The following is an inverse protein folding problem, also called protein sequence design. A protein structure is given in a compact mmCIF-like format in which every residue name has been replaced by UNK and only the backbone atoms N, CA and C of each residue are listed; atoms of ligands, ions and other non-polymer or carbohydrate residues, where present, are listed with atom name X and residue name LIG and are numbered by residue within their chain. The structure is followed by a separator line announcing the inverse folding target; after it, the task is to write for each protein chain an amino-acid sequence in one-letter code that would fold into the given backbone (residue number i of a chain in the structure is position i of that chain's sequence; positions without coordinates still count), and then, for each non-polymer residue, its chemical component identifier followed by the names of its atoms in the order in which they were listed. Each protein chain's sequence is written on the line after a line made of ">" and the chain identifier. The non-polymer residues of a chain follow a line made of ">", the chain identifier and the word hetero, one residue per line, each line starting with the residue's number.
data_IF_736375348083
#
_entry.id   IF_736375348083
#
_cell.length_a   1.000
_cell.length_b   1.000
_cell.length_c   1.000
_cell.angle_alpha   90.00
_cell.angle_beta   90.00
_cell.angle_gamma   90.00
#
_symmetry.space_group_name_H-M   'P 1'
#
loop_
_entity.id
_entity.type
_entity.pdbx_description
1 polymer ?
#
# COMPACT_ATOMS: atom_id res chain seq x y z
N UNK A 1 5.19 -8.56 30.77
CA UNK A 1 4.47 -9.60 30.52
C UNK A 1 3.00 -8.65 30.81
N UNK A 2 2.20 -8.72 31.90
CA UNK A 2 1.13 -8.01 32.00
C UNK A 2 1.23 -6.51 31.09
N UNK A 3 1.73 -5.47 30.74
CA UNK A 3 1.61 -4.67 30.51
C UNK A 3 1.61 -4.12 29.28
N UNK A 4 2.22 -5.57 28.48
CA UNK A 4 2.66 -5.97 27.07
C UNK A 4 1.23 -7.04 26.06
N UNK A 5 0.49 -7.44 26.95
CA UNK A 5 -0.86 -7.71 26.72
C UNK A 5 -1.85 -7.16 26.84
N UNK A 6 -1.51 -5.61 27.91
CA UNK A 6 -2.58 -4.87 27.96
C UNK A 6 -2.25 -4.40 26.48
N UNK A 7 -1.15 -3.81 26.15
CA UNK A 7 -1.20 -3.38 24.77
C UNK A 7 -1.59 -3.88 23.69
N UNK A 8 -1.01 -5.16 23.72
CA UNK A 8 -1.59 -6.22 22.63
C UNK A 8 -3.15 -6.22 22.71
N UNK A 9 -3.81 -6.25 23.67
CA UNK A 9 -5.24 -6.51 23.49
C UNK A 9 -5.54 -5.09 23.27
N UNK A 10 -5.19 -3.88 23.73
CA UNK A 10 -5.64 -2.53 23.01
C UNK A 10 -5.66 -2.35 21.75
N UNK A 11 -3.67 -2.50 21.23
CA UNK A 11 -3.64 -2.94 19.57
C UNK A 11 -4.71 -3.42 18.88
N UNK A 12 -5.37 -4.61 19.18
CA UNK A 12 -6.13 -5.34 18.32
C UNK A 12 -7.60 -4.38 18.46
N UNK A 13 -7.67 -4.23 19.59
CA UNK A 13 -9.00 -3.65 19.98
C UNK A 13 -9.04 -2.02 18.94
N UNK A 14 -7.95 -1.85 18.38
CA UNK A 14 -7.99 -0.56 16.92
C UNK A 14 -8.48 -0.76 16.03
N UNK A 15 -8.23 -2.35 15.48
CA UNK A 15 -8.24 -2.53 14.29
C UNK A 15 -7.12 -2.35 13.29
N UNK A 16 -6.06 -1.42 14.14
CA UNK A 16 -4.58 -1.07 13.50
C UNK A 16 -3.45 -2.64 12.84
N UNK A 17 -3.52 -2.95 13.69
CA UNK A 17 -2.77 -4.27 13.76
C UNK A 17 -3.07 -4.97 12.50
N UNK A 18 -4.34 -5.29 12.23
CA UNK A 18 -5.26 -6.18 11.20
C UNK A 18 -4.87 -5.57 9.98
N UNK A 19 -5.09 -4.20 9.76
CA UNK A 19 -5.04 -2.87 8.45
C UNK A 19 -3.40 -3.12 8.21
N UNK A 20 -2.60 -3.11 9.12
CA UNK A 20 -1.06 -3.33 8.83
C UNK A 20 -1.16 -4.50 8.30
N UNK A 21 -1.31 -5.61 8.47
CA UNK A 21 -1.02 -6.90 8.10
C UNK A 21 -1.52 -7.57 6.60
N UNK A 22 -2.65 -6.71 6.94
CA UNK A 22 -3.47 -6.62 5.26
C UNK A 22 -2.87 -6.19 4.42
N UNK A 23 -2.74 -4.94 4.94
CA UNK A 23 -1.85 -3.71 3.38
C UNK A 23 -0.56 -4.06 3.05
N UNK A 24 0.26 -4.84 4.12
CA UNK A 24 1.82 -5.26 4.18
C UNK A 24 0.99 -6.84 3.03
N UNK A 25 0.71 -7.68 3.22
CA UNK A 25 0.37 -9.06 3.05
C UNK A 25 -0.05 -8.85 1.64
N UNK A 26 -0.65 -7.66 0.90
CA UNK A 26 -1.50 -7.72 -0.25
C UNK A 26 -0.10 -7.15 -1.33
N UNK A 27 0.74 -6.11 -0.83
CA UNK A 27 2.09 -5.32 -1.51
C UNK A 27 2.89 -6.80 -1.56
N UNK A 28 2.85 -7.99 -0.16
CA UNK A 28 4.15 -8.72 -0.54
C UNK A 28 3.72 -9.94 -1.50
N UNK A 29 2.01 -10.42 -1.51
CA UNK A 29 1.76 -10.88 -2.19
C UNK A 29 1.49 -10.68 -4.05
N UNK A 30 1.16 -9.07 -3.99
CA UNK A 30 1.47 -8.69 -5.84
C UNK A 30 3.02 -8.65 -5.57
N UNK A 31 4.03 -8.12 -5.24
CA UNK A 31 5.37 -8.17 -5.85
C UNK A 31 5.41 -9.39 -6.00
N UNK A 32 5.45 -10.48 -4.99
CA UNK A 32 5.91 -11.84 -5.44
C UNK A 32 5.64 -12.72 -6.56
N UNK A 33 3.65 -12.22 -6.93
CA UNK A 33 3.15 -12.87 -8.45
C UNK A 33 3.79 -12.07 -9.22
N UNK A 34 4.07 -10.53 -9.49
CA UNK A 34 5.09 -9.94 -10.68
C UNK A 34 6.25 -10.54 -10.60
N UNK A 35 7.05 -10.70 -9.93
CA UNK A 35 8.57 -11.33 -9.78
C UNK A 35 8.10 -13.02 -10.38
N UNK A 36 7.19 -13.86 -9.75
CA UNK A 36 6.97 -14.85 -10.30
C UNK A 36 6.67 -15.21 -12.00
N UNK A 37 5.34 -14.33 -11.89
CA UNK A 37 5.39 -14.32 -13.63
C UNK A 37 6.57 -13.70 -14.56
N UNK A 38 7.62 -12.57 -14.24
CA UNK A 38 8.51 -12.32 -14.73
C UNK A 38 9.53 -13.16 -14.95
N UNK A 39 9.65 -14.13 -13.85
CA UNK A 39 10.92 -15.47 -13.79
C UNK A 39 10.00 -16.60 -14.67
N UNK A 40 8.69 -16.63 -14.66
CA UNK A 40 8.38 -18.58 -15.20
C UNK A 40 7.46 -18.31 -16.21
N UNK A 41 6.30 -17.33 -15.99
CA UNK A 41 5.47 -17.51 -17.59
C UNK A 41 6.41 -16.60 -18.52
N UNK A 42 7.02 -15.49 -18.93
CA UNK A 42 7.28 -15.00 -20.02
C UNK A 42 8.19 -15.52 -20.47
N UNK A 43 8.54 -16.25 -21.65
CA UNK A 43 9.57 -16.79 -22.40
C UNK A 43 10.61 -16.21 -23.03
N UNK A 44 10.78 -15.38 -22.87
CA UNK A 44 11.94 -14.49 -23.42
C UNK A 44 13.15 -15.09 -23.66
N UNK A 45 14.28 -15.24 -24.44
CA UNK A 45 15.33 -15.55 -24.88
C UNK A 45 16.33 -15.08 -23.48
N UNK A 46 16.35 -13.72 -23.44
CA UNK A 46 16.91 -13.16 -22.73
C UNK A 46 17.05 -14.20 -20.93
N UNK A 47 16.00 -14.06 -20.73
CA UNK A 47 15.34 -14.87 -19.48
C UNK A 47 16.21 -16.18 -19.31
N UNK A 48 16.61 -16.78 -20.02
CA UNK A 48 16.86 -18.46 -20.22
C UNK A 48 18.65 -18.38 -20.40
N UNK A 49 19.28 -16.99 -20.93
CA UNK A 49 20.89 -16.98 -20.45
C UNK A 49 20.99 -16.61 -19.43
N UNK A 50 20.43 -16.19 -18.90
CA UNK A 50 19.95 -15.67 -17.26
C UNK A 50 20.16 -17.40 -16.10
N UNK A 51 20.32 -18.22 -16.95
CA UNK A 51 20.52 -19.25 -16.13
C UNK A 51 21.17 -19.43 -14.74
N UNK A 52 22.52 -18.84 -15.07
CA UNK A 52 22.78 -18.26 -13.74
C UNK A 52 21.96 -17.45 -12.81
N UNK A 53 21.98 -17.69 -11.50
CA UNK A 53 20.90 -16.51 -10.56
C UNK A 53 21.96 -15.25 -10.84
N UNK A 54 21.75 -14.53 -11.97
CA UNK A 54 22.33 -12.98 -12.01
C UNK A 54 21.91 -12.54 -10.01
N UNK A 55 22.86 -12.93 -9.08
CA UNK A 55 23.37 -12.72 -7.51
C UNK A 55 23.01 -11.30 -7.79
N UNK A 56 23.15 -10.03 -8.26
CA UNK A 56 23.01 -8.70 -8.32
C UNK A 56 21.85 -8.56 -8.32
N UNK A 57 21.05 -9.02 -9.47
CA UNK A 57 19.49 -8.65 -9.47
C UNK A 57 18.62 -9.61 -8.44
N UNK A 58 18.96 -10.50 -7.99
CA UNK A 58 18.26 -11.28 -6.88
C UNK A 58 18.57 -10.46 -5.21
N UNK A 59 19.69 -10.17 -5.27
CA UNK A 59 20.61 -8.97 -4.22
C UNK A 59 19.45 -7.39 -4.02
N UNK A 60 19.68 -6.94 -5.32
CA UNK A 60 18.66 -5.64 -5.39
C UNK A 60 17.27 -6.31 -5.34
N UNK A 61 16.36 -6.74 -5.46
CA UNK A 61 15.22 -7.03 -5.78
C UNK A 61 15.20 -7.10 -3.87
N UNK A 62 15.81 -7.98 -3.34
CA UNK A 62 15.58 -8.42 -1.92
C UNK A 62 15.98 -6.89 -1.01
N UNK A 63 17.10 -6.24 -1.31
CA UNK A 63 17.27 -4.69 -0.45
C UNK A 63 16.10 -3.88 -0.80
N UNK A 64 15.47 -3.85 -2.11
CA UNK A 64 14.63 -3.23 -2.56
C UNK A 64 13.35 -3.04 -1.99
N UNK A 65 12.55 -4.42 -1.55
CA UNK A 65 11.84 -4.90 -1.14
C UNK A 65 11.69 -4.65 0.00
N UNK A 66 12.84 -4.94 1.12
CA UNK A 66 13.23 -4.65 2.32
C UNK A 66 13.23 -3.43 2.72
N UNK A 67 13.70 -2.81 1.78
CA UNK A 67 13.01 -0.63 2.00
C UNK A 67 12.37 -0.31 2.00
N UNK A 68 11.38 -1.06 0.75
CA UNK A 68 9.89 -0.52 0.79
C UNK A 68 8.81 -1.26 1.62
N UNK A 69 9.08 -2.47 2.15
CA UNK A 69 8.49 -3.12 3.69
C UNK A 69 8.63 -2.46 4.49
N UNK A 70 10.22 -1.50 4.79
CA UNK A 70 10.19 -0.33 6.16
C UNK A 70 9.47 0.99 6.05
N UNK A 71 9.69 1.35 4.56
CA UNK A 71 9.33 2.33 4.52
C UNK A 71 7.60 2.16 4.60
N UNK A 72 7.09 1.36 4.13
CA UNK A 72 5.38 1.37 3.97
C UNK A 72 4.70 1.08 5.13
N UNK A 73 5.79 -0.11 6.21
CA UNK A 73 5.46 0.04 7.82
C UNK A 73 5.60 1.74 8.28
N UNK A 74 6.37 2.01 8.26
CA UNK A 74 7.05 3.71 9.18
C UNK A 74 6.16 4.64 8.47
N UNK A 75 5.59 4.58 7.26
CA UNK A 75 4.29 5.70 6.86
C UNK A 75 3.07 5.13 7.58
N UNK A 76 2.85 3.65 7.23
CA UNK A 76 1.63 3.19 8.25
C UNK A 76 1.26 3.73 9.55
N UNK A 77 2.28 3.57 10.17
CA UNK A 77 3.02 4.10 11.54
C UNK A 77 2.25 5.89 11.78
N UNK A 78 3.00 6.22 10.97
CA UNK A 78 3.05 8.05 11.05
C UNK A 78 1.35 8.58 10.41
N UNK A 79 1.04 8.02 9.72
CA UNK A 79 -0.42 7.91 9.13
C UNK A 79 -1.72 7.50 10.53
N UNK A 80 -1.46 6.43 10.85
CA UNK A 80 -2.08 6.13 12.11
C UNK A 80 -2.00 6.72 13.75
N UNK A 81 -0.91 7.35 13.88
CA UNK A 81 -0.13 7.39 14.99
C UNK A 81 -1.16 8.98 15.33
N UNK A 82 -1.78 9.57 15.30
CA UNK A 82 -2.65 10.50 15.27
C UNK A 82 -3.88 9.96 16.08
N UNK A 83 -4.41 8.97 14.93
CA UNK A 83 -5.44 8.50 14.99
C UNK A 83 -5.57 7.35 16.60
N UNK A 84 -4.07 6.75 16.67
CA UNK A 84 -4.33 6.13 17.80
C UNK A 84 -3.79 6.79 19.12
N UNK A 85 -3.26 7.98 19.30
CA UNK A 85 -3.73 9.09 20.34
C UNK A 85 -4.47 9.33 20.79
N UNK A 86 -5.91 9.29 20.01
CA UNK A 86 -7.06 10.04 19.68
C UNK A 86 -8.02 8.86 20.65
N UNK A 87 -7.77 7.44 20.27
CA UNK A 87 -8.31 6.65 20.54
C UNK A 87 -7.84 6.32 22.18
N UNK A 88 -6.39 6.94 22.93
CA UNK A 88 -6.32 6.94 24.13
C UNK A 88 -6.65 7.92 25.00
N UNK A 89 -6.69 9.04 24.49
CA UNK A 89 -6.84 10.34 25.01
C UNK A 89 -8.32 11.15 23.87
N UNK A 90 -9.22 10.70 24.19
CA UNK A 90 -10.37 11.52 23.03
C UNK A 90 -10.32 12.67 24.15
N UNK A 91 -10.78 13.25 24.72
CA UNK A 91 -10.86 14.49 24.85
C UNK A 91 -9.71 15.85 24.60
N UNK A 92 -8.41 15.31 23.83
CA UNK A 92 -6.99 15.99 24.05
C UNK A 92 -7.20 16.07 22.17
N UNK A 93 -8.01 15.88 21.33
CA UNK A 93 -7.98 16.35 20.52
C UNK A 93 -9.28 16.59 19.52
N UNK A 94 -9.31 17.62 18.41
CA UNK A 94 -10.51 17.97 17.96
C UNK A 94 -10.87 16.74 17.11
N UNK A 95 -12.47 16.38 17.75
CA UNK A 95 -12.79 15.46 16.72
C UNK A 95 -13.26 15.66 15.10
N UNK A 96 -13.26 16.92 14.60
CA UNK A 96 -12.97 17.29 13.07
C UNK A 96 -11.97 16.79 12.50
N UNK A 97 -10.57 17.77 13.26
CA UNK A 97 -9.75 16.57 12.88
C UNK A 97 -9.20 15.77 12.73
N UNK A 98 -9.56 14.63 13.67
CA UNK A 98 -9.09 13.43 13.23
C UNK A 98 -10.30 12.67 12.62
N UNK A 99 -11.89 13.34 12.32
CA UNK A 99 -12.25 12.88 11.55
C UNK A 99 -11.46 13.11 9.90
N UNK A 100 -11.40 14.13 9.64
CA UNK A 100 -10.73 14.21 8.53
C UNK A 100 -9.79 13.74 7.98
N UNK A 101 -8.65 13.13 8.74
CA UNK A 101 -7.52 12.11 8.87
C UNK A 101 -8.05 11.02 8.47
N UNK A 102 -8.51 10.41 9.01
CA UNK A 102 -9.42 9.16 9.43
C UNK A 102 -9.69 8.57 7.89
N UNK A 103 -10.95 9.85 7.24
CA UNK A 103 -10.86 9.55 6.26
C UNK A 103 -9.99 9.51 5.03
N UNK A 104 -8.78 10.28 5.12
CA UNK A 104 -7.70 10.79 3.53
C UNK A 104 -6.77 8.89 4.40
N UNK A 105 -6.67 8.62 5.51
CA UNK A 105 -5.70 7.28 5.90
C UNK A 105 -5.83 6.57 4.35
N UNK A 106 -6.79 6.18 3.89
CA UNK A 106 -7.14 4.96 2.73
C UNK A 106 -6.11 5.52 1.81
N UNK A 107 -6.23 6.89 1.05
CA UNK A 107 -6.09 7.60 -0.39
C UNK A 107 -4.54 7.60 0.04
N UNK A 108 -4.01 8.07 1.49
CA UNK A 108 -2.29 8.71 2.05
C UNK A 108 -1.78 6.99 1.43
N UNK A 109 -2.33 6.01 2.14
CA UNK A 109 -2.06 4.68 2.02
C UNK A 109 -1.41 4.19 0.35
N UNK A 110 -2.76 4.22 -0.44
CA UNK A 110 -2.55 3.80 -1.64
C UNK A 110 -1.59 4.91 -2.61
N UNK A 111 -1.45 6.44 -2.09
CA UNK A 111 -0.34 7.15 -2.66
C UNK A 111 1.20 6.38 -2.31
N UNK A 112 1.02 6.24 -1.16
CA UNK A 112 2.75 5.83 -1.09
C UNK A 112 2.56 4.75 -1.18
N UNK A 113 1.80 3.78 -1.64
CA UNK A 113 2.43 2.23 -2.01
C UNK A 113 2.15 2.46 -3.89
N UNK A 114 1.83 3.77 -4.89
CA UNK A 114 1.96 3.84 -6.08
C UNK A 114 3.56 4.41 -6.05
N UNK A 115 3.73 5.40 -5.27
CA UNK A 115 5.12 6.07 -5.32
C UNK A 115 5.97 4.48 -5.15
N UNK A 116 5.94 4.21 -4.04
CA UNK A 116 7.08 3.09 -3.84
C UNK A 116 7.33 1.92 -5.12
N UNK A 117 6.25 1.81 -5.64
CA UNK A 117 5.68 0.67 -6.86
C UNK A 117 6.43 1.27 -7.98
N UNK A 118 6.27 3.31 -7.95
CA UNK A 118 6.85 3.83 -9.33
C UNK A 118 7.87 3.46 -9.38
N UNK A 119 9.12 3.76 -8.36
CA UNK A 119 10.40 3.92 -7.72
C UNK A 119 10.88 2.29 -8.32
N UNK A 120 10.17 1.15 -7.74
CA UNK A 120 10.64 -0.03 -8.16
C UNK A 120 10.52 -0.45 -9.77
N UNK A 121 9.12 0.06 -10.29
CA UNK A 121 8.87 0.28 -11.97
C UNK A 121 10.20 0.54 -12.51
N UNK A 122 10.38 1.88 -12.56
CA UNK A 122 11.94 2.55 -13.08
C UNK A 122 13.05 1.74 -12.32
N UNK A 123 13.63 2.00 -11.20
CA UNK A 123 14.54 1.09 -11.22
C UNK A 123 14.96 -0.32 -12.22
N UNK A 124 13.96 -1.48 -11.64
CA UNK A 124 13.81 -2.86 -12.38
C UNK A 124 13.94 -2.70 -14.08
N UNK A 125 13.21 -1.63 -14.26
CA UNK A 125 13.23 -1.18 -16.03
C UNK A 125 14.95 -0.64 -16.05
N UNK A 126 15.39 0.24 -15.69
CA UNK A 126 16.46 0.98 -15.84
C UNK A 126 17.38 -0.54 -16.06
N UNK A 127 17.40 -1.84 -15.16
CA UNK A 127 18.33 -2.74 -15.15
C UNK A 127 18.45 -3.56 -15.68
N UNK A 128 16.75 -4.08 -16.57
CA UNK A 128 16.41 -4.98 -17.09
C UNK A 128 17.08 -4.52 -18.73
N UNK A 129 16.89 -3.36 -18.85
CA UNK A 129 17.42 -2.56 -20.42
C UNK A 129 18.80 -2.72 -20.80
N UNK A 130 19.54 -3.08 -19.15
CA UNK A 130 21.03 -3.29 -19.57
C UNK A 130 21.20 -4.58 -20.32
N UNK A 131 20.49 -5.25 -20.22
CA UNK A 131 20.13 -6.63 -20.77
C UNK A 131 19.40 -6.48 -22.41
N UNK A 132 18.60 -6.54 -22.25
CA UNK A 132 18.07 -5.79 -23.45
C UNK A 132 16.58 -5.21 -23.73
N UNK A 133 16.46 -4.07 -24.80
CA UNK A 133 15.08 -3.39 -24.91
C UNK A 133 13.91 -3.78 -24.63
N UNK A 134 13.87 -5.55 -24.84
CA UNK A 134 12.31 -5.85 -25.15
C UNK A 134 12.81 -6.37 -23.34
N UNK A 135 13.54 -6.78 -22.51
CA UNK A 135 12.99 -7.30 -21.25
C UNK A 135 13.19 -6.42 -20.01
N UNK A 136 13.66 -4.56 -20.87
CA UNK A 136 13.10 -3.45 -20.27
C UNK A 136 11.85 -3.48 -20.84
N UNK A 137 10.99 -3.13 -21.74
CA UNK A 137 9.78 -2.77 -21.52
C UNK A 137 9.08 -3.88 -21.08
N UNK A 138 8.92 -4.99 -20.96
CA UNK A 138 8.28 -6.17 -20.92
C UNK A 138 8.29 -6.05 -19.10
N UNK A 139 9.15 -5.99 -18.29
CA UNK A 139 9.72 -5.42 -16.82
C UNK A 139 8.46 -4.05 -16.84
N UNK A 140 8.45 -2.92 -17.42
CA UNK A 140 8.23 -1.76 -17.31
C UNK A 140 6.49 -2.25 -17.30
N UNK A 141 6.28 -2.69 -18.53
CA UNK A 141 4.86 -2.75 -18.77
C UNK A 141 4.11 -3.72 -17.17
N UNK A 142 4.83 -4.92 -17.15
CA UNK A 142 4.23 -5.52 -16.28
C UNK A 142 4.24 -5.40 -14.88
N UNK A 143 5.28 -4.92 -14.32
CA UNK A 143 5.11 -4.39 -13.04
C UNK A 143 4.87 -3.07 -12.64
N UNK A 144 4.43 -2.31 -14.22
CA UNK A 144 3.07 -1.00 -14.41
C UNK A 144 1.68 -1.97 -13.69
N UNK A 145 1.63 -2.62 -14.52
CA UNK A 145 -0.06 -3.18 -14.38
C UNK A 145 -0.36 -4.10 -13.14
N UNK A 146 0.84 -4.56 -12.44
CA UNK A 146 0.75 -5.39 -11.14
C UNK A 146 0.74 -4.21 -10.36
N UNK A 147 1.54 -3.10 -10.37
CA UNK A 147 1.78 -2.00 -9.51
C UNK A 147 -0.15 -1.22 -9.44
N UNK A 148 -0.80 -0.94 -10.05
CA UNK A 148 -1.74 -0.62 -10.24
C UNK A 148 -2.74 -1.51 -9.71
N UNK A 149 -2.91 -3.15 -10.23
CA UNK A 149 -3.84 -3.91 -9.24
C UNK A 149 -3.21 -3.93 -8.04
N UNK A 150 -1.95 -3.74 -7.22
CA UNK A 150 -1.92 -4.07 -5.73
C UNK A 150 -2.69 -2.38 -5.16
N UNK A 151 -2.22 -1.46 -5.94
CA UNK A 151 -2.94 -0.07 -5.28
C UNK A 151 -4.11 -0.46 -4.81
N UNK A 152 -4.58 -0.50 -6.31
CA UNK A 152 -6.30 -0.34 -6.14
C UNK A 152 -6.85 -1.57 -5.18
N UNK A 153 -6.28 -2.68 -5.00
CA UNK A 153 -6.14 -4.00 -4.08
C UNK A 153 -6.09 -2.98 -2.41
N UNK A 154 -5.29 -2.77 -2.40
CA UNK A 154 -4.46 -1.85 -1.20
C UNK A 154 -5.48 -0.58 -1.14
N UNK A 155 -6.60 0.25 -2.18
CA UNK A 155 -7.07 1.03 -1.60
C UNK A 155 -8.47 0.47 -1.11
N UNK A 156 -8.71 -0.55 -1.76
CA UNK A 156 -10.31 -0.85 -1.34
C UNK A 156 -9.73 -1.91 0.04
N UNK A 157 -9.51 -2.54 0.43
CA UNK A 157 -8.83 -2.92 1.58
C UNK A 157 -8.80 -1.83 2.63
N UNK A 158 -7.89 -1.16 2.66
CA UNK A 158 -7.59 0.78 3.02
C UNK A 158 -9.06 0.71 3.74
N UNK A 159 -9.63 0.92 2.64
CA UNK A 159 -10.84 1.52 3.04
C UNK A 159 -12.03 1.11 3.81
N UNK A 160 -12.58 -0.62 3.50
CA UNK A 160 -12.91 -1.64 4.42
C UNK A 160 -12.78 -1.38 5.81
N UNK A 161 -11.37 -1.59 5.96
CA UNK A 161 -10.54 -1.65 7.77
C UNK A 161 -10.54 -0.48 8.21
N UNK A 162 -10.92 1.08 7.45
CA UNK A 162 -10.89 2.29 7.94
C UNK A 162 -12.15 2.27 8.85
N UNK A 163 -12.91 1.62 8.10
CA UNK A 163 -14.73 1.84 8.08
C UNK A 163 -15.27 2.19 9.66
N UNK A 164 -14.86 1.01 10.48
CA UNK A 164 -15.16 0.73 12.19
C UNK A 164 -14.57 2.00 12.92
N UNK A 165 -13.57 2.41 12.62
CA UNK A 165 -13.26 3.50 13.22
C UNK A 165 -13.38 5.62 12.52
N UNK A 166 -14.10 5.00 11.25
CA UNK A 166 -14.27 6.19 11.12
C UNK A 166 -15.49 6.24 11.49
N UNK A 167 -16.40 5.39 11.40
CA UNK A 167 -17.80 5.23 11.68
C UNK A 167 -17.83 5.66 13.94
N UNK A 168 -16.89 5.46 14.76
CA UNK A 168 -16.42 6.21 15.65
C UNK A 168 -15.84 7.38 16.06
N UNK A 169 -15.24 7.87 14.85
CA UNK A 169 -15.42 9.25 14.40
C UNK A 169 -16.06 10.33 13.98
N UNK A 170 -17.32 9.59 13.05
CA UNK A 170 -18.63 9.90 12.99
C UNK A 170 -19.55 10.92 13.89
N UNK A 171 -19.40 9.15 14.62
CA UNK A 171 -20.89 9.54 15.49
C UNK A 171 -19.87 10.30 16.90
N UNK A 172 -19.04 11.12 17.16
CA UNK A 172 -18.83 11.97 17.85
C UNK A 172 -18.42 13.70 17.38
N UNK A 173 -18.72 13.67 16.37
CA UNK A 173 -18.55 14.97 15.26
C UNK A 173 -20.06 15.73 14.87
N UNK A 174 -20.44 16.79 15.01
CA UNK A 174 -21.40 17.03 14.07
C UNK A 174 -21.30 17.14 12.87
N UNK A 175 -22.21 16.71 12.09
CA UNK A 175 -21.75 16.53 10.23
C UNK A 175 -21.69 17.80 9.88
N UNK A 176 -20.47 18.40 9.08
CA UNK A 176 -20.09 19.46 8.28
C UNK A 176 -20.55 18.67 6.74
N UNK A 177 -21.91 18.70 6.13
CA UNK A 177 -21.80 18.33 5.10
C UNK A 177 -21.15 18.90 3.92
N UNK A 178 -20.31 20.47 3.97
CA UNK A 178 -19.00 20.99 3.35
C UNK A 178 -18.46 20.27 2.97
N UNK A 179 -17.60 19.05 3.79
CA UNK A 179 -16.32 18.36 3.52
C UNK A 179 -16.33 16.90 3.13
N UNK A 180 -17.68 16.16 2.50
CA UNK A 180 -17.51 15.04 1.91
C UNK A 180 -17.46 15.30 0.61
N UNK A 181 -16.12 14.85 0.24
CA UNK A 181 -15.91 14.33 -1.25
C UNK A 181 -17.28 13.86 -2.30
N UNK A 182 -17.16 14.65 -2.54
CA UNK A 182 -18.81 14.09 -3.65
C UNK A 182 -18.86 12.77 -4.00
N UNK A 183 -19.92 11.89 -3.56
CA UNK A 183 -19.96 10.34 -4.58
C UNK A 183 -19.54 10.45 -5.91
N UNK A 184 -19.55 10.85 -6.14
CA UNK A 184 -19.14 11.10 -8.16
C UNK A 184 -17.79 11.22 -7.89
N UNK A 185 -16.65 11.72 -6.98
CA UNK A 185 -15.21 11.78 -7.00
C UNK A 185 -14.78 10.62 -6.81
N UNK A 186 -15.72 9.60 -5.54
CA UNK A 186 -15.47 8.43 -5.44
C UNK A 186 -15.27 7.26 -6.24
N UNK A 187 -16.26 7.87 -7.32
CA UNK A 187 -17.05 6.92 -7.97
C UNK A 187 -16.06 7.15 -9.26
N UNK A 188 -15.50 8.22 -9.38
CA UNK A 188 -14.56 8.47 -11.02
C UNK A 188 -13.22 8.58 -10.55
N UNK A 189 -12.78 8.07 -9.54
CA UNK A 189 -11.43 7.65 -8.79
C UNK A 189 -11.32 6.27 -8.75
N UNK A 190 -12.60 5.49 -8.88
CA UNK A 190 -12.53 3.46 -8.92
C UNK A 190 -12.91 3.93 -10.52
N UNK A 191 -13.59 4.34 -11.16
CA UNK A 191 -13.58 4.22 -11.82
C UNK A 191 -12.55 4.59 -13.20
N UNK A 192 -11.92 5.82 -13.04
CA UNK A 192 -10.88 5.37 -13.60
C UNK A 192 -9.41 5.01 -13.17
N UNK A 193 -9.22 4.20 -11.99
CA UNK A 193 -8.92 3.35 -11.27
C UNK A 193 -8.60 1.98 -12.33
N UNK A 194 -10.17 1.31 -12.39
CA UNK A 194 -10.85 0.25 -13.01
C UNK A 194 -10.25 0.31 -14.70
N UNK A 195 -10.58 1.16 -15.25
CA UNK A 195 -10.54 1.38 -16.64
C UNK A 195 -8.80 1.67 -17.16
N UNK A 196 -8.24 2.21 -16.60
CA UNK A 196 -6.55 1.75 -16.48
C UNK A 196 -6.05 0.45 -16.46
N UNK A 197 -6.24 -0.31 -16.24
CA UNK A 197 -6.38 -1.77 -16.40
C UNK A 197 -7.39 -2.23 -17.85
#
# INVERSE_FOLDING_TARGET
>A
MKQLLRYLSWAWGTSWPLYAATVLATNVIGATAVATFLRFLIPLPAARELTSPDTTIATLYIIYFGVAVLAGIAMTLYFFAPVLRWQRTPKAYDPNMVRDLVLRIPLLQTITGIVLWAIGVVLFTVVACRHSTEWGITVAVTATLGGMMVSLMTYMEAERLVRPVAAKALAKGAPDHSRLSPLSHRLMTTWALTSAV
#
